data_IF_867477530777
#
_entry.id   IF_867477530777
#
_cell.length_a   1.000
_cell.length_b   1.000
_cell.length_c   1.000
_cell.angle_alpha   90.00
_cell.angle_beta   90.00
_cell.angle_gamma   90.00
#
_symmetry.space_group_name_H-M   'P 1'
#
loop_
_entity.id
_entity.type
_entity.pdbx_description
1 polymer ?
#
# COMPACT_ATOMS: atom_id res chain seq x y z
N UNK A 1 9.21 15.94 1.97
CA UNK A 1 9.27 16.17 0.79
C UNK A 1 10.08 14.89 0.02
N UNK A 2 10.19 13.89 0.41
CA UNK A 2 11.30 12.69 0.22
C UNK A 2 11.25 12.41 -1.29
N UNK A 3 9.66 12.20 -1.89
CA UNK A 3 9.28 11.85 -3.37
C UNK A 3 10.55 12.95 -4.31
N UNK A 4 10.71 13.94 -4.21
CA UNK A 4 11.66 14.74 -5.07
C UNK A 4 12.80 14.92 -4.46
N UNK A 5 13.45 14.56 -3.47
CA UNK A 5 15.14 14.02 -2.96
C UNK A 5 14.78 12.68 -3.82
N UNK A 6 14.18 11.71 -3.26
CA UNK A 6 14.97 10.18 -3.94
C UNK A 6 14.95 10.11 -5.08
N UNK A 7 14.12 10.88 -5.78
CA UNK A 7 13.76 10.96 -7.32
C UNK A 7 14.67 12.12 -8.08
N UNK A 8 15.36 13.10 -7.38
CA UNK A 8 16.44 14.08 -7.86
C UNK A 8 18.10 13.80 -7.63
N UNK A 9 18.05 12.46 -6.81
CA UNK A 9 19.34 11.83 -6.61
C UNK A 9 18.95 10.25 -7.53
N UNK A 10 18.15 10.13 -7.31
CA UNK A 10 18.29 8.74 -8.71
C UNK A 10 18.77 8.50 -9.68
N UNK A 11 19.80 7.33 -10.33
CA UNK A 11 19.78 7.40 -11.43
C UNK A 11 18.91 7.20 -12.66
N UNK A 12 19.18 7.75 -13.28
CA UNK A 12 17.86 7.65 -14.58
C UNK A 12 17.50 6.28 -14.86
N UNK A 13 18.28 5.33 -15.38
CA UNK A 13 17.85 3.95 -14.81
C UNK A 13 16.95 3.37 -13.85
N UNK A 14 16.85 4.29 -12.53
CA UNK A 14 16.22 3.79 -11.35
C UNK A 14 15.43 5.02 -11.42
N UNK A 15 14.89 6.19 -11.68
CA UNK A 15 13.69 7.00 -11.87
C UNK A 15 12.56 6.50 -11.93
N UNK A 16 12.19 5.42 -13.05
CA UNK A 16 10.75 5.10 -13.38
C UNK A 16 10.33 4.25 -12.36
N UNK A 17 11.53 3.08 -11.25
CA UNK A 17 11.03 1.87 -10.42
C UNK A 17 10.71 3.27 -8.65
N UNK A 18 11.73 4.50 -8.82
CA UNK A 18 11.47 5.56 -7.66
C UNK A 18 9.82 5.95 -8.27
N UNK A 19 9.66 6.25 -10.00
CA UNK A 19 8.19 6.76 -9.70
C UNK A 19 6.87 5.76 -9.24
N UNK A 20 7.20 4.88 -9.61
CA UNK A 20 6.20 3.50 -9.69
C UNK A 20 5.96 3.19 -8.15
N UNK A 21 6.97 2.96 -7.22
CA UNK A 21 7.25 2.75 -5.98
C UNK A 21 5.77 3.78 -5.23
N UNK A 22 6.08 5.07 -5.24
CA UNK A 22 5.60 6.56 -5.03
C UNK A 22 4.33 6.59 -5.29
N UNK A 23 4.11 6.26 -6.83
CA UNK A 23 2.90 5.83 -6.87
C UNK A 23 1.88 4.84 -6.68
N UNK A 24 2.71 3.56 -6.45
CA UNK A 24 1.95 2.64 -5.11
C UNK A 24 1.36 3.46 -3.95
N UNK A 25 3.00 3.98 -2.97
CA UNK A 25 2.34 4.23 -1.70
C UNK A 25 1.19 4.97 -1.94
N UNK A 26 1.17 6.22 -2.79
CA UNK A 26 0.39 6.95 -3.06
C UNK A 26 -0.82 6.57 -3.16
N UNK A 27 -1.23 5.12 -3.75
CA UNK A 27 -2.42 4.70 -4.18
C UNK A 27 -2.60 3.75 -2.95
N UNK A 28 -1.85 3.19 -2.39
CA UNK A 28 -2.63 2.57 -1.05
C UNK A 28 -2.58 3.67 0.32
N UNK A 29 -1.66 4.93 0.24
CA UNK A 29 -2.59 5.62 1.09
C UNK A 29 -4.21 6.31 1.11
N UNK A 30 -4.63 6.13 -0.55
CA UNK A 30 -6.11 6.30 -0.79
C UNK A 30 -6.98 5.33 -0.62
N UNK A 31 -6.27 3.83 -0.18
CA UNK A 31 -7.08 2.68 -0.81
C UNK A 31 -7.65 3.00 1.30
N UNK A 32 -9.31 2.95 0.98
CA UNK A 32 -10.25 2.71 2.22
C UNK A 32 -10.27 1.67 3.18
N UNK A 33 -9.77 0.27 2.39
CA UNK A 33 -9.41 -0.95 3.55
C UNK A 33 -7.99 -0.61 3.83
N UNK A 34 -7.15 0.25 3.74
CA UNK A 34 -6.17 0.49 4.68
C UNK A 34 -6.18 1.55 5.65
N UNK A 35 -7.12 2.54 5.51
CA UNK A 35 -7.03 3.10 6.44
C UNK A 35 -8.09 2.56 7.49
N UNK A 36 -9.20 1.72 7.15
CA UNK A 36 -9.54 0.86 8.48
C UNK A 36 -8.66 0.23 8.86
N UNK A 37 -7.52 -0.52 8.50
CA UNK A 37 -6.36 -1.15 9.28
C UNK A 37 -5.86 -0.42 9.95
N UNK A 38 -5.41 1.04 9.38
CA UNK A 38 -4.58 1.93 10.52
C UNK A 38 -5.12 2.44 11.75
N UNK A 39 -6.80 2.13 11.53
CA UNK A 39 -7.75 3.04 12.15
C UNK A 39 -8.12 1.67 13.52
N UNK A 40 -8.03 0.20 13.14
CA UNK A 40 -8.51 -0.53 13.90
C UNK A 40 -6.71 -0.77 14.64
N UNK A 41 -5.60 -0.77 14.38
CA UNK A 41 -4.68 -0.49 14.82
C UNK A 41 -4.55 0.50 15.99
N UNK A 42 -4.91 1.92 15.54
CA UNK A 42 -4.89 3.09 16.47
C UNK A 42 -5.63 2.62 17.72
N UNK A 43 -6.50 1.94 17.32
CA UNK A 43 -7.90 1.39 18.54
C UNK A 43 -6.96 0.49 19.24
N UNK A 44 -6.33 -0.44 18.79
CA UNK A 44 -5.62 -1.30 19.89
C UNK A 44 -6.43 -2.88 19.36
N UNK A 45 -7.41 -2.66 18.47
CA UNK A 45 -7.71 -4.10 17.97
C UNK A 45 -6.95 -4.97 16.79
N UNK A 46 -6.00 -4.64 16.03
CA UNK A 46 -5.17 -5.79 15.25
C UNK A 46 -3.55 -4.96 15.81
N UNK A 47 -2.69 -5.95 16.20
CA UNK A 47 -1.16 -5.92 15.88
C UNK A 47 -0.64 -6.41 15.31
N UNK A 48 0.92 -6.29 15.27
CA UNK A 48 1.47 -7.22 14.85
C UNK A 48 1.63 -9.04 15.28
N UNK A 49 1.82 -9.21 14.09
CA UNK A 49 0.96 -10.30 13.77
C UNK A 49 -0.48 -11.07 14.30
N UNK A 50 -1.34 -10.04 13.94
CA UNK A 50 -2.80 -10.11 13.05
C UNK A 50 -2.82 -10.92 12.28
N UNK A 51 -3.67 -11.75 12.13
CA UNK A 51 -3.94 -11.93 10.22
C UNK A 51 -4.66 -11.46 9.68
N UNK A 52 -4.19 -10.69 8.29
CA UNK A 52 -4.71 -9.73 7.71
C UNK A 52 -6.08 -10.04 7.22
N UNK A 53 -6.48 -11.40 7.15
CA UNK A 53 -8.26 -11.80 7.12
C UNK A 53 -9.09 -11.23 8.40
N UNK A 54 -7.99 -11.17 9.70
CA UNK A 54 -9.11 -10.77 10.83
C UNK A 54 -8.98 -9.22 10.37
N UNK A 55 -8.19 -8.68 9.83
CA UNK A 55 -8.66 -7.44 10.01
C UNK A 55 -9.27 -6.44 8.54
N UNK A 56 -9.08 -7.57 7.64
CA UNK A 56 -9.55 -7.08 6.26
C UNK A 56 -10.33 -8.35 6.00
N UNK A 57 -11.80 -8.31 6.17
CA UNK A 57 -12.95 -9.92 5.84
C UNK A 57 -12.78 -10.10 4.63
N UNK A 58 -12.68 -9.46 3.76
CA UNK A 58 -12.72 -9.49 2.23
C UNK A 58 -10.82 -9.50 1.35
N UNK A 59 -10.00 -9.46 2.22
CA UNK A 59 -8.71 -9.28 1.80
C UNK A 59 -8.65 -9.97 0.37
N UNK A 60 -8.61 -12.02 0.60
CA UNK A 60 -8.84 -12.50 -0.85
C UNK A 60 -9.44 -12.76 -1.55
N UNK A 61 -11.04 -11.30 -1.64
CA UNK A 61 -11.48 -10.86 -2.75
C UNK A 61 -11.15 -9.72 -3.67
N UNK A 62 -10.40 -8.88 -2.26
CA UNK A 62 -9.51 -7.72 -2.87
C UNK A 62 -8.25 -8.27 -3.63
N UNK A 63 -7.36 -9.43 -3.26
CA UNK A 63 -6.15 -9.97 -4.10
C UNK A 63 -6.52 -10.56 -5.28
N UNK A 64 -7.90 -11.02 -5.34
CA UNK A 64 -8.05 -11.67 -6.66
C UNK A 64 -9.11 -10.82 -7.59
N UNK A 65 -9.31 -9.89 -7.43
CA UNK A 65 -9.59 -8.25 -8.43
C UNK A 65 -8.13 -7.71 -8.68
N UNK A 66 -7.71 -7.73 -7.79
CA UNK A 66 -6.24 -7.13 -8.52
C UNK A 66 -5.23 -7.81 -9.29
N UNK A 67 -5.48 -9.16 -8.88
CA UNK A 67 -5.12 -9.63 -10.15
C UNK A 67 -5.76 -9.65 -11.32
N UNK A 68 -7.17 -9.93 -10.95
CA UNK A 68 -8.11 -9.85 -12.47
C UNK A 68 -7.85 -8.53 -13.44
N UNK A 69 -7.59 -7.61 -12.90
CA UNK A 69 -6.83 -6.47 -13.29
C UNK A 69 -5.79 -6.07 -14.09
N UNK A 70 -4.60 -7.20 -14.17
CA UNK A 70 -3.57 -7.48 -14.56
C UNK A 70 -3.51 -8.18 -15.49
N UNK A 71 -4.29 -9.10 -16.04
CA UNK A 71 -4.51 -9.75 -17.44
C UNK A 71 -5.00 -8.81 -18.29
#
# INVERSE_FOLDING_TARGET
MDFYRELGTAPLDRAEAVLRRWWCEAMLDTDPGLKGVEQEIREGRAGVGTAAEDVFPNWADHVAKARARRE
#
